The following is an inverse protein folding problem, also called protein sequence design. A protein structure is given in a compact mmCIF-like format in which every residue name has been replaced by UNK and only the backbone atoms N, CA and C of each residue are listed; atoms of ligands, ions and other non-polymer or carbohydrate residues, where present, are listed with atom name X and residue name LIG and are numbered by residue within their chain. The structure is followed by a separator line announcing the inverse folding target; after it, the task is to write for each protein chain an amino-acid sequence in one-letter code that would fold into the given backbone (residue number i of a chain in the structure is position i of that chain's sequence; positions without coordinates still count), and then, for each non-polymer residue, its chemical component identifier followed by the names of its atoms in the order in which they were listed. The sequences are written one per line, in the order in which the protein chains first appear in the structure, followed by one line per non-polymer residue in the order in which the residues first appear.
data_IF_781122368043
#
_entry.id   IF_781122368043
#
_cell.length_a   1.000
_cell.length_b   1.000
_cell.length_c   1.000
_cell.angle_alpha   90.00
_cell.angle_beta   90.00
_cell.angle_gamma   90.00
#
_symmetry.space_group_name_H-M   'P 1'
#
loop_
_entity.id
_entity.type
_entity.pdbx_description
1 polymer ?
#
# COMPACT_ATOMS: atom_id res chain seq x y z
N UNK A 1 -6.81 2.25 12.99
CA UNK A 1 -7.12 1.26 14.08
C UNK A 1 -7.41 -0.21 13.45
N UNK A 2 -7.04 -0.88 14.29
CA UNK A 2 -7.48 -2.30 13.81
C UNK A 2 -8.70 -3.38 14.39
N UNK A 3 -9.41 -2.52 15.11
CA UNK A 3 -10.42 -3.16 16.37
C UNK A 3 -11.88 -2.59 15.26
N UNK A 4 -11.66 -0.97 14.77
CA UNK A 4 -12.42 -0.13 14.52
C UNK A 4 -12.63 -0.34 12.78
N UNK A 5 -11.58 -0.31 12.17
CA UNK A 5 -11.78 0.04 10.55
C UNK A 5 -11.65 -1.65 9.63
N UNK A 6 -10.72 -2.60 10.73
CA UNK A 6 -10.30 -3.70 10.11
C UNK A 6 -11.42 -4.76 10.99
N UNK A 7 -12.06 -4.64 12.19
CA UNK A 7 -12.59 -5.36 12.47
C UNK A 7 -11.93 -6.43 13.42
N UNK A 8 -10.25 -6.45 13.35
CA UNK A 8 -9.81 -7.30 13.85
C UNK A 8 -8.97 -7.53 15.57
N UNK A 9 -10.07 -8.45 16.22
CA UNK A 9 -9.90 -8.25 17.93
C UNK A 9 -8.67 -8.97 18.77
N UNK A 10 -8.06 -9.94 17.63
CA UNK A 10 -6.86 -10.55 18.11
C UNK A 10 -5.65 -10.01 18.31
N UNK A 11 -4.95 -9.13 17.87
CA UNK A 11 -3.99 -8.04 17.54
C UNK A 11 -3.97 -7.44 19.32
N UNK A 12 -3.41 -7.71 20.37
CA UNK A 12 -3.39 -6.65 21.20
C UNK A 12 -2.56 -5.97 21.54
N UNK A 13 -1.61 -5.45 20.68
CA UNK A 13 -0.89 -4.64 20.44
C UNK A 13 0.18 -4.25 19.13
N UNK A 14 0.48 -3.25 18.32
CA UNK A 14 -0.43 -1.92 18.62
C UNK A 14 -2.11 -1.87 18.23
N UNK A 15 -2.83 -0.90 19.02
CA UNK A 15 -4.03 -0.95 18.71
C UNK A 15 -4.47 -0.44 17.31
N UNK A 16 -3.45 0.65 16.33
CA UNK A 16 -3.10 0.89 14.95
C UNK A 16 -2.17 1.34 14.62
N UNK A 17 -1.85 1.64 13.56
CA UNK A 17 -0.51 1.88 12.79
C UNK A 17 -1.30 2.72 11.20
N UNK A 18 0.28 3.42 11.04
CA UNK A 18 0.17 4.50 10.04
C UNK A 18 0.51 3.40 8.66
N UNK A 19 -0.76 2.51 8.12
CA UNK A 19 -0.63 2.16 6.91
C UNK A 19 -0.39 3.00 5.84
N UNK A 20 -0.78 4.08 5.69
CA UNK A 20 -0.34 4.80 4.39
C UNK A 20 -1.27 4.35 2.95
N UNK A 21 -0.95 5.35 2.21
CA UNK A 21 -1.54 4.45 0.75
C UNK A 21 -1.52 5.33 -0.26
N UNK A 22 -1.41 4.97 -1.36
CA UNK A 22 -0.93 5.54 -2.65
C UNK A 22 -1.78 5.82 -3.76
N UNK A 23 -2.52 7.22 -3.61
CA UNK A 23 -3.30 7.40 -4.57
C UNK A 23 -2.82 8.86 -5.63
N UNK A 24 -3.32 9.41 -6.54
CA UNK A 24 -3.07 10.05 -7.51
C UNK A 24 -3.09 9.80 -8.85
N UNK A 25 -2.82 10.71 -9.72
CA UNK A 25 -2.57 10.96 -11.31
C UNK A 25 -1.11 10.52 -11.37
N UNK A 26 -1.14 9.59 -12.22
CA UNK A 26 0.44 8.96 -12.43
C UNK A 26 0.63 9.31 -13.54
N UNK A 27 1.36 10.83 -14.14
CA UNK A 27 1.60 11.14 -15.12
C UNK A 27 2.61 10.62 -15.81
N UNK A 28 3.15 10.98 -17.50
CA UNK A 28 4.39 10.68 -18.39
C UNK A 28 5.58 10.69 -17.32
N UNK A 29 6.22 9.85 -17.03
CA UNK A 29 7.81 9.98 -16.84
C UNK A 29 7.55 10.12 -15.08
N UNK A 30 6.57 10.65 -14.29
CA UNK A 30 6.59 10.30 -12.95
C UNK A 30 6.64 9.09 -11.96
N UNK A 31 6.46 8.30 -12.85
CA UNK A 31 6.05 6.39 -11.96
C UNK A 31 5.95 5.64 -13.12
N UNK A 32 7.66 5.88 -13.88
CA UNK A 32 7.37 4.90 -15.24
C UNK A 32 8.43 3.55 -14.91
N UNK A 33 7.81 2.91 -14.05
CA UNK A 33 8.38 1.70 -13.77
C UNK A 33 8.84 0.57 -14.73
N UNK A 34 7.75 0.42 -16.06
CA UNK A 34 8.15 -0.73 -16.85
C UNK A 34 8.28 0.44 -17.96
N UNK A 35 8.76 -0.27 -18.95
CA UNK A 35 8.01 0.55 -20.66
C UNK A 35 6.76 0.54 -20.82
N UNK A 36 6.47 -0.57 -20.55
CA UNK A 36 4.76 -0.63 -20.77
C UNK A 36 3.77 0.85 -19.97
N UNK A 37 4.49 1.34 -18.27
CA UNK A 37 4.03 2.22 -18.22
C UNK A 37 4.36 3.62 -18.59
N UNK A 38 5.50 3.46 -18.90
CA UNK A 38 6.01 4.71 -19.78
C UNK A 38 5.32 4.73 -21.25
N UNK A 39 5.02 4.13 -21.80
CA UNK A 39 3.87 4.19 -23.44
C UNK A 39 2.56 4.42 -23.17
N UNK A 40 2.03 3.72 -21.77
CA UNK A 40 1.13 3.95 -21.30
C UNK A 40 0.73 5.77 -21.15
N UNK A 41 1.63 5.66 -20.02
CA UNK A 41 1.42 7.23 -19.52
C UNK A 41 2.06 8.41 -20.76
N UNK A 42 2.32 8.35 -21.48
CA UNK A 42 2.60 9.11 -22.78
C UNK A 42 1.28 8.77 -23.37
N UNK A 43 0.40 8.16 -23.86
CA UNK A 43 -1.06 7.53 -24.26
C UNK A 43 -1.88 8.26 -23.72
N UNK A 44 -2.30 8.42 -22.49
CA UNK A 44 -2.85 9.02 -21.54
C UNK A 44 -2.74 10.73 -21.63
N UNK A 45 -1.19 11.36 -22.06
CA UNK A 45 -1.17 12.81 -21.91
C UNK A 45 -1.60 12.85 -23.82
N UNK A 46 -1.80 11.96 -24.50
CA UNK A 46 -2.42 12.33 -26.29
C UNK A 46 -3.68 12.32 -26.53
N UNK A 47 -3.96 11.28 -25.47
CA UNK A 47 -5.29 11.11 -25.36
C UNK A 47 -5.90 10.84 -24.15
N UNK A 48 -6.61 12.36 -23.46
CA UNK A 48 -7.30 11.59 -21.69
C UNK A 48 -8.32 10.92 -22.07
N UNK A 49 -9.34 10.93 -22.73
CA UNK A 49 -10.53 10.33 -22.99
C UNK A 49 -10.26 8.42 -23.36
N UNK A 50 -9.28 7.91 -23.56
CA UNK A 50 -9.25 7.09 -23.69
C UNK A 50 -9.05 5.85 -22.29
N UNK A 51 -9.01 6.57 -21.05
CA UNK A 51 -9.15 6.30 -19.42
C UNK A 51 -7.96 5.19 -19.47
N UNK A 52 -6.80 5.11 -20.04
CA UNK A 52 -6.32 4.44 -19.92
C UNK A 52 -5.18 5.34 -19.46
N UNK A 53 -4.82 5.21 -17.96
CA UNK A 53 -4.04 5.55 -17.51
C UNK A 53 -2.48 4.52 -16.16
N UNK A 54 -1.37 4.79 -15.84
CA UNK A 54 -0.78 3.86 -15.35
C UNK A 54 -1.36 4.41 -13.59
N UNK A 55 -1.59 3.73 -12.61
CA UNK A 55 -2.23 3.61 -12.06
C UNK A 55 -0.82 3.61 -10.70
N UNK A 56 -1.67 4.53 -9.53
CA UNK A 56 -0.33 4.98 -8.60
C UNK A 56 -0.14 4.04 -7.28
N UNK A 57 0.53 2.98 -7.74
CA UNK A 57 1.03 1.91 -6.20
C UNK A 57 1.68 1.89 -5.48
N UNK A 58 1.94 1.12 -4.27
CA UNK A 58 3.28 1.01 -3.50
C UNK A 58 4.29 0.37 -4.44
N UNK A 59 5.60 0.99 -3.88
CA UNK A 59 6.54 0.35 -4.23
C UNK A 59 7.76 -0.16 -2.81
N UNK A 60 7.97 1.01 -2.36
CA UNK A 60 8.22 -0.14 -0.93
C UNK A 60 7.28 0.27 0.18
N UNK A 61 7.37 -1.33 0.52
CA UNK A 61 6.36 -1.95 1.83
C UNK A 61 7.73 -2.15 3.29
N UNK A 62 6.43 -1.83 4.32
CA UNK A 62 7.70 -2.06 5.26
C UNK A 62 6.97 -3.02 6.25
N UNK A 63 7.55 -4.33 6.96
CA UNK A 63 6.17 -4.98 8.17
C UNK A 63 6.30 -4.27 9.11
N UNK A 64 5.27 -4.77 9.95
CA UNK A 64 4.59 -4.22 10.79
C UNK A 64 4.73 -5.48 12.57
N UNK A 65 5.26 -5.22 13.24
CA UNK A 65 5.44 -6.29 14.37
C UNK A 65 4.10 -6.27 15.20
N UNK A 66 3.64 -7.11 15.61
CA UNK A 66 2.30 -7.24 15.97
C UNK A 66 2.45 -8.22 17.57
N UNK A 67 1.81 -7.86 19.04
CA UNK A 67 1.87 -8.80 19.44
C UNK A 67 0.28 -9.33 19.61
N UNK A 68 0.44 -10.83 20.00
CA UNK A 68 -1.17 -11.35 20.01
C UNK A 68 -1.35 -12.28 21.14
N UNK A 69 -2.04 -13.24 21.39
CA UNK A 69 -2.00 -13.96 22.87
C UNK A 69 -2.76 -15.46 22.12
N UNK A 70 -2.38 -16.66 22.35
CA UNK A 70 -2.58 -17.90 21.98
C UNK A 70 -3.23 -18.72 23.22
N UNK A 71 -4.56 -18.47 23.70
CA UNK A 71 -4.70 -18.98 24.47
C UNK A 71 -3.88 -17.96 25.91
N UNK A 72 -3.17 -17.99 26.77
CA UNK A 72 -2.23 -17.15 27.80
C UNK A 72 -0.78 -17.05 27.12
N UNK A 73 -0.24 -17.72 26.14
CA UNK A 73 0.68 -17.76 25.56
C UNK A 73 0.88 -16.27 24.92
N UNK A 74 2.00 -15.72 24.95
CA UNK A 74 2.22 -14.29 24.18
C UNK A 74 3.22 -14.79 23.41
N UNK A 75 2.50 -14.14 21.59
CA UNK A 75 2.93 -14.50 20.57
C UNK A 75 3.83 -12.82 19.78
N UNK A 76 4.55 -12.90 19.13
CA UNK A 76 5.15 -11.63 19.09
C UNK A 76 5.79 -11.98 17.33
N UNK A 77 4.83 -11.86 16.00
CA UNK A 77 5.00 -11.91 15.11
C UNK A 77 5.26 -10.32 14.45
N UNK A 78 5.50 -11.16 12.49
CA UNK A 78 6.11 -9.58 11.94
C UNK A 78 5.25 -10.24 10.86
N UNK A 79 4.28 -9.15 10.29
CA UNK A 79 3.45 -9.19 9.48
C UNK A 79 3.66 -8.43 8.44
N UNK A 80 4.23 -8.73 6.96
CA UNK A 80 5.01 -8.49 5.73
C UNK A 80 3.75 -7.30 5.23
N UNK A 81 4.36 -6.32 4.21
CA UNK A 81 3.80 -5.59 4.09
C UNK A 81 2.73 -4.46 4.27
N UNK A 82 3.14 -4.18 5.25
CA UNK A 82 1.66 -3.71 6.10
C UNK A 82 2.24 -2.21 5.95
N UNK A 83 3.32 -1.40 6.08
CA UNK A 83 3.30 -0.21 6.17
C UNK A 83 3.69 0.18 3.99
N UNK A 84 3.25 1.63 3.71
CA UNK A 84 3.53 1.92 2.52
C UNK A 84 4.88 3.04 3.03
N UNK A 85 5.68 3.02 1.97
CA UNK A 85 7.02 4.06 2.42
C UNK A 85 7.10 5.04 1.18
N UNK A 86 6.79 4.53 0.23
CA UNK A 86 7.07 4.67 -1.43
C UNK A 86 6.27 4.34 -2.55
N UNK A 87 5.50 5.53 -3.19
CA UNK A 87 4.64 5.17 -4.61
C UNK A 87 5.47 5.07 -5.58
N UNK A 88 4.65 4.33 -6.53
CA UNK A 88 5.43 4.30 -8.11
C UNK A 88 4.25 4.28 -8.54
#
# INVERSE_FOLDING_TARGET
DFRKDLGWKWIHEPKGYYANFCSGPCPYLRSADTTHSTVLGLYNTLNPEASASPCCVPQDLEPLTILYYVGRTPKVEQLSNMIVRSCK
#
